data_IF_005293870486
#
_entry.id   IF_005293870486
#
_cell.length_a   1.000
_cell.length_b   1.000
_cell.length_c   1.000
_cell.angle_alpha   90.00
_cell.angle_beta   90.00
_cell.angle_gamma   90.00
#
_symmetry.space_group_name_H-M   'P 1'
#
loop_
_entity.id
_entity.type
_entity.pdbx_description
1 polymer ?
#
# COMPACT_ATOMS: atom_id res chain seq x y z
N UNK A 1 17.02 -29.65 15.27
CA UNK A 1 17.30 -28.93 13.86
C UNK A 1 16.22 -28.41 13.59
N UNK A 2 15.70 -26.41 13.55
CA UNK A 2 15.12 -25.83 13.99
C UNK A 2 14.31 -25.99 12.10
N UNK A 3 13.23 -26.64 11.86
CA UNK A 3 12.42 -25.87 10.53
C UNK A 3 12.33 -24.35 10.68
N UNK A 4 12.84 -23.23 10.55
CA UNK A 4 12.41 -22.28 10.39
C UNK A 4 11.86 -22.38 8.73
N UNK A 5 10.65 -21.34 9.04
CA UNK A 5 10.38 -20.40 7.70
C UNK A 5 9.76 -21.33 6.43
N UNK A 6 9.44 -22.47 6.23
CA UNK A 6 8.65 -22.69 5.09
C UNK A 6 7.59 -21.27 4.78
N UNK A 7 6.64 -21.32 5.89
CA UNK A 7 5.28 -20.12 5.60
C UNK A 7 6.13 -18.69 6.03
N UNK A 8 6.79 -18.73 6.85
CA UNK A 8 7.69 -17.02 6.44
C UNK A 8 8.26 -16.57 5.30
N UNK A 9 9.18 -17.97 4.53
CA UNK A 9 8.72 -17.86 3.24
C UNK A 9 8.56 -17.69 2.04
N UNK A 10 7.08 -18.36 2.34
CA UNK A 10 5.63 -17.79 1.61
C UNK A 10 5.80 -16.89 1.54
N UNK A 11 5.48 -16.04 2.76
CA UNK A 11 4.57 -14.90 3.03
C UNK A 11 5.91 -13.93 2.47
N UNK A 12 6.96 -13.78 2.57
CA UNK A 12 7.74 -12.84 2.08
C UNK A 12 8.19 -13.18 0.35
N UNK A 13 7.70 -14.59 0.16
CA UNK A 13 7.69 -14.51 -1.63
C UNK A 13 6.67 -13.76 -2.41
N UNK A 14 5.26 -13.65 -1.90
CA UNK A 14 3.68 -13.79 -1.80
C UNK A 14 4.31 -11.73 -1.61
N UNK A 15 4.57 -11.28 -0.38
CA UNK A 15 4.93 -10.07 -0.10
C UNK A 15 6.19 -9.40 -1.56
N UNK A 16 7.23 -10.08 -2.33
CA UNK A 16 7.99 -9.28 -3.43
C UNK A 16 6.73 -9.51 -4.39
N UNK A 17 6.14 -10.24 -4.62
CA UNK A 17 5.21 -10.78 -6.12
C UNK A 17 4.13 -9.94 -5.84
N UNK A 18 3.43 -9.40 -4.48
CA UNK A 18 2.68 -8.25 -5.11
C UNK A 18 3.24 -7.11 -5.57
N UNK A 19 4.35 -6.44 -4.82
CA UNK A 19 5.25 -5.28 -5.27
C UNK A 19 5.58 -5.46 -6.93
N UNK A 20 6.18 -6.51 -7.44
CA UNK A 20 6.29 -6.61 -8.62
C UNK A 20 5.36 -6.36 -9.63
N UNK A 21 3.99 -6.88 -9.03
CA UNK A 21 2.54 -6.42 -9.50
C UNK A 21 2.24 -5.12 -9.45
N UNK A 22 2.54 -4.63 -8.39
CA UNK A 22 2.35 -3.04 -8.39
C UNK A 22 3.11 -2.26 -9.31
N UNK A 23 4.57 -2.38 -9.29
CA UNK A 23 5.39 -1.80 -10.02
C UNK A 23 5.66 -2.19 -11.46
N UNK A 24 4.33 -3.16 -11.87
CA UNK A 24 4.53 -3.36 -13.68
C UNK A 24 3.12 -3.03 -13.90
N UNK A 25 1.90 -2.44 -13.17
CA UNK A 25 0.77 -1.80 -12.71
C UNK A 25 1.20 -0.52 -12.78
N UNK A 26 1.76 0.03 -12.21
CA UNK A 26 2.66 1.47 -12.48
C UNK A 26 2.84 1.81 -13.83
N UNK A 27 3.72 0.89 -14.34
CA UNK A 27 4.77 0.75 -15.65
C UNK A 27 3.88 0.66 -16.78
N UNK A 28 2.80 -0.03 -16.48
CA UNK A 28 2.04 -0.06 -17.42
C UNK A 28 0.75 1.02 -17.64
N UNK A 29 0.33 1.73 -16.69
CA UNK A 29 -0.62 3.10 -16.72
C UNK A 29 0.60 3.81 -17.40
N UNK A 30 1.70 4.29 -17.67
CA UNK A 30 2.05 5.08 -17.75
C UNK A 30 2.73 4.64 -19.47
N UNK A 31 2.28 3.56 -19.75
CA UNK A 31 2.84 2.67 -21.86
C UNK A 31 1.58 3.15 -21.85
N UNK A 32 1.30 4.56 -22.67
CA UNK A 32 0.28 4.65 -23.79
C UNK A 32 -0.97 4.28 -23.66
N UNK A 33 -1.67 5.43 -24.17
CA UNK A 33 -3.16 6.00 -24.39
C UNK A 33 -3.98 4.49 -24.65
N UNK A 34 -3.64 3.37 -25.31
CA UNK A 34 -4.29 2.30 -25.95
C UNK A 34 -4.48 1.11 -25.22
N UNK A 35 -3.45 1.01 -23.42
CA UNK A 35 -3.62 -0.32 -22.43
C UNK A 35 -5.17 -0.25 -22.18
N UNK A 36 -5.56 -1.53 -23.08
CA UNK A 36 -6.94 -2.14 -23.00
C UNK A 36 -7.47 -1.97 -21.19
N UNK A 37 -8.57 -2.06 -21.08
CA UNK A 37 -9.44 -2.12 -19.77
C UNK A 37 -9.10 -3.44 -19.68
N UNK A 38 -8.64 -4.72 -20.72
CA UNK A 38 -8.82 -6.04 -20.40
C UNK A 38 -7.09 -6.40 -19.78
N UNK A 39 -5.94 -5.33 -20.25
CA UNK A 39 -4.75 -5.70 -19.45
C UNK A 39 -5.02 -4.92 -17.83
N UNK A 40 -5.64 -3.83 -17.67
CA UNK A 40 -5.97 -3.24 -16.00
C UNK A 40 -7.35 -4.18 -15.51
N UNK A 41 -7.54 -5.39 -16.21
CA UNK A 41 -8.47 -6.43 -15.37
C UNK A 41 -7.68 -7.53 -14.97
N UNK A 42 -6.71 -7.63 -15.86
CA UNK A 42 -6.21 -9.28 -15.65
C UNK A 42 -5.37 -8.89 -14.51
N UNK A 43 -4.68 -7.51 -14.50
CA UNK A 43 -3.75 -7.24 -13.60
C UNK A 43 -4.17 -7.02 -12.34
N UNK A 44 -5.43 -6.54 -12.05
CA UNK A 44 -6.26 -6.26 -10.65
C UNK A 44 -6.83 -7.81 -10.18
N UNK A 45 -7.18 -8.56 -11.24
CA UNK A 45 -7.67 -9.91 -10.95
C UNK A 45 -6.18 -10.93 -10.34
N UNK A 46 -5.22 -10.55 -10.99
CA UNK A 46 -4.14 -11.06 -10.37
C UNK A 46 -3.21 -10.54 -9.35
N UNK A 47 -3.49 -9.52 -8.44
CA UNK A 47 -3.64 -8.74 -7.30
C UNK A 47 -4.26 -9.32 -6.41
N UNK A 48 -5.66 -9.71 -7.10
CA UNK A 48 -6.68 -10.00 -5.58
C UNK A 48 -6.28 -11.12 -5.52
N UNK A 49 -5.33 -12.36 -6.53
CA UNK A 49 -4.91 -13.89 -5.97
C UNK A 49 -4.14 -13.54 -5.19
N UNK A 50 -3.34 -12.96 -5.24
CA UNK A 50 -1.98 -12.88 -4.65
C UNK A 50 -2.48 -12.33 -3.30
N UNK A 51 -3.53 -11.37 -2.92
CA UNK A 51 -4.12 -11.01 -1.52
C UNK A 51 -4.77 -11.93 -1.06
N UNK A 52 -5.33 -13.15 -1.71
CA UNK A 52 -6.28 -14.06 -1.18
C UNK A 52 -5.24 -14.94 -0.34
N UNK A 53 -4.18 -15.42 -1.41
CA UNK A 53 -3.59 -16.13 -0.74
C UNK A 53 -2.53 -15.83 0.14
N UNK A 54 -2.68 -14.43 0.71
CA UNK A 54 -1.72 -13.61 1.83
C UNK A 54 -2.72 -13.82 3.15
N UNK A 55 -3.90 -13.98 2.37
CA UNK A 55 -5.33 -14.03 3.59
C UNK A 55 -5.02 -15.67 4.62
N UNK A 56 -5.12 -16.45 3.78
CA UNK A 56 -4.99 -17.95 4.06
C UNK A 56 -3.74 -17.98 5.03
N UNK A 57 -2.64 -17.45 4.38
CA UNK A 57 -1.28 -17.70 5.40
C UNK A 57 -1.64 -17.04 6.84
N UNK A 58 -2.41 -15.88 6.81
CA UNK A 58 -2.60 -15.41 7.81
C UNK A 58 -3.47 -15.56 8.56
N UNK A 59 -4.66 -16.47 8.42
CA UNK A 59 -5.86 -17.23 9.25
C UNK A 59 -4.70 -18.21 9.91
N UNK A 60 -3.76 -18.52 8.83
CA UNK A 60 -3.13 -20.12 9.22
C UNK A 60 -1.78 -19.55 10.79
N UNK A 61 -1.24 -18.92 10.06
CA UNK A 61 -0.24 -18.03 11.24
C UNK A 61 -0.73 -16.13 11.40
N UNK A 62 -1.59 -16.26 12.29
CA UNK A 62 -1.46 -14.64 12.45
C UNK A 62 -0.48 -13.95 13.05
N UNK A 63 0.68 -14.75 14.03
CA UNK A 63 1.95 -13.89 13.96
C UNK A 63 2.46 -13.48 12.90
N UNK A 64 2.38 -13.95 11.73
CA UNK A 64 3.20 -13.37 10.72
C UNK A 64 2.25 -12.07 10.04
N UNK A 65 1.16 -11.78 10.20
CA UNK A 65 -0.07 -10.57 9.99
C UNK A 65 0.69 -9.28 10.03
N UNK A 66 1.31 -8.67 8.99
CA UNK A 66 1.94 -7.34 9.13
C UNK A 66 0.84 -6.09 9.86
N UNK A 67 1.69 -5.30 10.27
CA UNK A 67 0.94 -4.36 11.19
C UNK A 67 0.40 -3.55 10.40
N UNK A 68 0.18 -3.23 9.09
CA UNK A 68 -0.79 -2.59 8.28
C UNK A 68 -2.08 -3.32 8.33
N UNK A 69 -1.69 -4.84 8.28
CA UNK A 69 -2.93 -5.73 8.01
C UNK A 69 -3.79 -5.65 9.25
N UNK A 70 -3.14 -5.90 10.62
CA UNK A 70 -3.52 -5.82 11.93
C UNK A 70 -4.74 -4.87 12.09
N UNK A 71 -4.19 -3.07 11.82
CA UNK A 71 -4.49 -2.06 11.98
C UNK A 71 -5.73 -1.68 11.04
N UNK A 72 -5.54 -2.29 9.72
CA UNK A 72 -7.06 -2.61 8.84
C UNK A 72 -7.67 -3.31 9.04
N UNK A 73 -7.47 -4.57 9.71
CA UNK A 73 -8.73 -5.13 10.17
C UNK A 73 -9.32 -4.65 11.03
N UNK A 74 -8.25 -4.16 12.20
CA UNK A 74 -9.41 -3.45 13.46
C UNK A 74 -9.88 -2.26 13.31
N UNK A 75 -9.64 -1.14 12.03
CA UNK A 75 -10.06 -0.41 11.92
C UNK A 75 -10.43 -0.48 10.23
N UNK A 76 -11.13 -0.74 9.43
CA UNK A 76 -11.17 -0.32 8.56
C UNK A 76 -11.27 0.58 7.82
N UNK A 77 -11.95 1.81 8.10
CA UNK A 77 -12.08 2.92 8.31
C UNK A 77 -10.91 3.53 7.82
N UNK A 78 -9.20 3.50 8.87
CA UNK A 78 -8.34 3.93 8.54
C UNK A 78 -7.66 3.70 7.66
N UNK A 79 -7.62 2.58 7.09
CA UNK A 79 -7.16 2.51 5.64
C UNK A 79 -7.71 3.31 4.07
N UNK A 80 -8.87 2.88 4.13
CA UNK A 80 -9.77 4.03 3.79
C UNK A 80 -9.20 5.54 3.52
N UNK A 81 -9.65 6.07 5.22
CA UNK A 81 -8.87 7.65 4.94
C UNK A 81 -7.64 7.89 4.84
N UNK A 82 -6.82 6.77 5.05
CA UNK A 82 -5.40 6.67 4.86
C UNK A 82 -5.05 7.24 3.31
N UNK A 83 -5.63 6.41 2.19
CA UNK A 83 -5.63 6.22 0.64
C UNK A 83 -6.63 7.29 0.01
N UNK A 84 -7.45 7.99 1.28
CA UNK A 84 -7.96 9.37 0.70
C UNK A 84 -6.71 10.25 0.59
N UNK A 85 -6.57 10.52 1.62
CA UNK A 85 -5.14 11.67 2.35
C UNK A 85 -3.92 11.46 0.95
N UNK A 86 -3.77 10.46 0.91
CA UNK A 86 -2.57 10.10 -0.07
C UNK A 86 -2.96 10.41 -1.52
N UNK A 87 -4.54 9.84 -2.20
CA UNK A 87 -4.69 10.51 -3.40
C UNK A 87 -4.77 11.95 -3.34
N UNK A 88 -5.59 12.66 -2.28
CA UNK A 88 -5.53 14.53 -1.69
C UNK A 88 -4.20 15.03 -2.16
N UNK A 89 -3.08 14.41 -1.78
CA UNK A 89 -1.97 14.52 -1.66
C UNK A 89 -1.23 14.41 -3.32
N UNK A 90 -1.58 13.40 -3.95
CA UNK A 90 -1.02 13.60 -5.22
C UNK A 90 -1.94 14.25 -6.15
N UNK A 91 -2.91 14.72 -5.87
CA UNK A 91 -3.67 15.89 -6.35
C UNK A 91 -3.05 17.00 -6.40
N UNK A 92 -2.77 17.49 -5.24
CA UNK A 92 -2.20 18.64 -4.70
C UNK A 92 -0.53 18.70 -5.42
N UNK A 93 0.31 17.42 -5.59
CA UNK A 93 1.64 17.39 -6.07
C UNK A 93 1.34 17.78 -7.85
N UNK A 94 0.60 16.98 -8.17
CA UNK A 94 0.18 17.25 -9.52
C UNK A 94 0.03 18.75 -10.02
N UNK A 95 -0.57 19.73 -9.06
CA UNK A 95 -1.01 21.04 -8.85
C UNK A 95 0.77 21.69 -8.55
N UNK A 96 1.48 21.26 -8.55
CA UNK A 96 2.80 21.92 -7.54
C UNK A 96 2.57 22.34 -6.29
N UNK A 97 1.48 21.79 -5.47
CA UNK A 97 1.47 22.52 -4.34
C UNK A 97 1.87 21.12 -3.10
N UNK A 98 3.28 21.48 -3.63
CA UNK A 98 4.33 20.08 -2.65
C UNK A 98 3.93 20.74 -1.07
N UNK A 99 3.97 22.23 -0.59
CA UNK A 99 3.49 22.64 0.86
C UNK A 99 1.75 21.62 1.44
N UNK A 100 0.70 21.94 0.49
CA UNK A 100 -0.38 21.57 0.75
C UNK A 100 -0.62 20.09 0.96
N UNK A 101 -0.06 19.40 -0.02
CA UNK A 101 0.11 17.76 -0.04
C UNK A 101 0.79 17.04 1.07
N UNK A 102 1.74 18.07 1.88
CA UNK A 102 2.60 16.99 2.77
C UNK A 102 1.56 17.59 4.26
N UNK A 103 0.86 18.67 3.96
CA UNK A 103 0.34 18.87 4.59
C UNK A 103 -1.11 17.85 5.18
N UNK A 104 -1.67 17.76 3.91
CA UNK A 104 -2.79 16.44 3.85
C UNK A 104 -2.46 15.66 4.52
N UNK A 105 -1.21 14.94 4.44
CA UNK A 105 -0.51 13.68 4.99
C UNK A 105 -0.14 14.20 6.35
N UNK A 106 0.10 14.94 7.11
CA UNK A 106 0.44 15.41 8.33
C UNK A 106 -1.10 15.70 8.95
N UNK A 107 -1.73 16.20 8.71
CA UNK A 107 -3.09 16.08 9.04
C UNK A 107 -4.00 14.54 9.65
N UNK A 108 -3.54 14.04 8.24
CA UNK A 108 -4.12 12.26 8.51
C UNK A 108 -3.48 11.90 10.01
N UNK A 109 -2.13 12.14 9.49
CA UNK A 109 -1.20 11.24 10.96
C UNK A 109 -1.33 11.68 12.24
N UNK A 110 -1.86 12.86 11.86
CA UNK A 110 -2.51 13.25 13.62
C UNK A 110 -3.76 13.21 14.28
N UNK A 111 -4.73 12.87 13.32
CA UNK A 111 -5.93 12.67 13.64
C UNK A 111 -6.13 11.16 13.09
N UNK A 112 -5.54 10.27 13.53
CA UNK A 112 -5.89 8.54 13.32
C UNK A 112 -5.42 8.13 14.63
N UNK A 113 -5.85 6.97 14.91
CA UNK A 113 -5.34 6.25 16.01
C UNK A 113 -4.25 5.45 15.25
N UNK A 114 -4.37 5.05 14.21
CA UNK A 114 -3.51 3.88 14.01
C UNK A 114 -2.31 4.50 14.31
N UNK A 115 -0.95 3.65 14.42
CA UNK A 115 0.38 3.80 14.48
C UNK A 115 1.09 3.41 12.78
N UNK A 116 0.91 2.54 12.53
CA UNK A 116 1.26 2.28 11.03
C UNK A 116 1.25 3.07 10.19
N UNK A 117 -0.45 3.82 9.92
CA UNK A 117 -0.66 4.36 8.88
C UNK A 117 -0.13 6.22 8.97
N UNK A 118 -0.56 6.13 10.69
CA UNK A 118 0.40 7.66 10.89
C UNK A 118 1.75 7.59 10.71
N UNK A 119 2.69 6.77 10.61
CA UNK A 119 4.15 6.76 10.46
C UNK A 119 4.03 6.54 8.95
N UNK A 120 3.65 6.07 8.05
CA UNK A 120 3.50 5.95 7.01
C UNK A 120 2.91 6.97 6.09
N UNK A 121 2.26 7.87 6.65
CA UNK A 121 2.00 9.12 6.07
C UNK A 121 2.56 10.75 6.10
N UNK A 122 4.09 10.41 7.70
CA UNK A 122 4.77 10.95 7.76
C UNK A 122 5.86 10.75 7.18
N UNK A 123 6.44 9.31 6.94
CA UNK A 123 7.48 9.42 6.15
C UNK A 123 7.02 9.88 4.53
N UNK A 124 5.58 9.75 3.72
CA UNK A 124 5.21 10.18 2.42
C UNK A 124 5.30 11.97 2.71
N UNK A 125 4.86 12.44 3.48
CA UNK A 125 5.06 14.05 3.53
C UNK A 125 6.21 14.00 3.60
N UNK A 126 7.26 13.86 4.49
CA UNK A 126 8.84 13.97 4.42
C UNK A 126 9.84 13.80 3.02
N UNK A 127 9.60 13.12 2.23
CA UNK A 127 9.96 12.71 1.25
C UNK A 127 9.68 13.72 0.00
N UNK A 128 8.24 14.88 0.54
CA UNK A 128 7.68 15.92 -0.70
C UNK A 128 8.75 16.83 -0.02
N UNK A 129 9.25 17.20 0.92
CA UNK A 129 10.17 17.92 1.73
C UNK A 129 11.47 18.50 1.35
N UNK A 130 11.68 16.76 1.26
CA UNK A 130 13.44 16.28 0.91
C UNK A 130 14.07 16.16 -0.42
N UNK A 131 12.92 16.98 -1.38
CA UNK A 131 13.23 17.17 -2.40
C UNK A 131 13.48 18.82 -3.29
N UNK A 132 14.74 19.17 -2.66
CA UNK A 132 15.54 20.26 -3.04
C UNK A 132 16.62 20.63 -3.53
#
# INVERSE_FOLDING_TARGET
MNQPDTLEELDRLLGSACADLNVAAGKASIVGHDSSRQFKRVLADALVRVWDARDIIHAQRPDLKPEFAQEAEADPTVCAAYFAAVKAAHALLAEGQVAEAARTLNSFAASTRSTFFARCARAEAASHCGVS
#
